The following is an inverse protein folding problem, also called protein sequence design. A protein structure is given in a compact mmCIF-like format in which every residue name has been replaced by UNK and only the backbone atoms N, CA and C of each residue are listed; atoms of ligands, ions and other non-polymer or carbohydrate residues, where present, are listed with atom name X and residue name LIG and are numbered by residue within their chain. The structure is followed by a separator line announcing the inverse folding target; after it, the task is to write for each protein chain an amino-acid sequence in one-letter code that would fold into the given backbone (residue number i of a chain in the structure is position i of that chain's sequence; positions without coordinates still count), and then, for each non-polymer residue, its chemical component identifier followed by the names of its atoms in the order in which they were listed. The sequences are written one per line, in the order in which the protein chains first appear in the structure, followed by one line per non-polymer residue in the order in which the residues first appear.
data_IF_615935252185
#
_entry.id   IF_615935252185
#
_cell.length_a   1.000
_cell.length_b   1.000
_cell.length_c   1.000
_cell.angle_alpha   90.00
_cell.angle_beta   90.00
_cell.angle_gamma   90.00
#
_symmetry.space_group_name_H-M   'P 1'
#
loop_
_entity.id
_entity.type
_entity.pdbx_description
1 polymer ?
#
# COMPACT_ATOMS: atom_id res chain seq x y z
N UNK A 1 90.25 -1.81 -18.87
CA UNK A 1 89.39 -0.34 -19.65
C UNK A 1 88.46 -1.15 -19.97
N UNK A 2 87.37 -1.69 -19.15
CA UNK A 2 86.22 -2.34 -19.52
C UNK A 2 85.14 -1.13 -20.56
N UNK A 3 84.71 -1.38 -21.72
CA UNK A 3 83.35 -0.99 -22.60
C UNK A 3 82.98 -2.21 -23.67
N UNK A 4 82.63 -3.79 -23.28
CA UNK A 4 82.21 -4.22 -24.46
C UNK A 4 81.38 -5.61 -23.82
N UNK A 5 80.65 -5.37 -23.05
CA UNK A 5 79.89 -6.55 -21.85
C UNK A 5 78.52 -5.94 -22.26
N UNK A 6 77.24 -4.69 -23.18
CA UNK A 6 76.11 -3.98 -22.62
C UNK A 6 75.30 -4.15 -23.88
N UNK A 7 75.83 -4.92 -24.99
CA UNK A 7 74.59 -4.86 -26.21
C UNK A 7 73.97 -6.10 -26.37
N UNK A 8 73.97 -7.24 -25.89
CA UNK A 8 73.20 -8.63 -26.13
C UNK A 8 71.95 -8.72 -25.13
N UNK A 9 71.82 -7.27 -24.15
CA UNK A 9 70.50 -7.90 -23.16
C UNK A 9 68.91 -7.10 -23.59
N UNK A 10 69.38 -5.88 -24.84
CA UNK A 10 67.81 -5.18 -24.88
C UNK A 10 66.85 -5.49 -25.87
N UNK A 11 67.58 -6.51 -26.90
CA UNK A 11 66.84 -6.79 -28.18
C UNK A 11 65.63 -7.96 -27.86
N UNK A 12 65.79 -8.69 -26.47
CA UNK A 12 65.15 -10.13 -26.04
C UNK A 12 63.66 -9.59 -25.15
N UNK A 13 64.03 -8.44 -24.78
CA UNK A 13 62.93 -7.61 -23.96
C UNK A 13 61.23 -7.31 -24.56
N UNK A 14 61.52 -6.47 -26.05
CA UNK A 14 60.10 -6.38 -26.40
C UNK A 14 58.93 -7.61 -27.35
N UNK A 15 59.85 -8.38 -27.24
CA UNK A 15 59.55 -9.66 -27.65
C UNK A 15 58.70 -10.95 -26.51
N UNK A 16 59.04 -10.58 -25.45
CA UNK A 16 58.65 -11.31 -24.05
C UNK A 16 57.20 -9.99 -23.18
N UNK A 17 57.36 -9.13 -23.73
CA UNK A 17 56.01 -8.41 -22.71
C UNK A 17 54.68 -8.48 -23.74
N UNK A 18 54.82 -8.73 -24.72
CA UNK A 18 53.20 -8.89 -25.79
C UNK A 18 52.56 -10.15 -25.06
N UNK A 19 53.95 -11.07 -25.14
CA UNK A 19 53.17 -12.52 -24.67
C UNK A 19 52.73 -12.92 -23.09
N UNK A 20 53.38 -12.12 -22.80
CA UNK A 20 52.85 -12.09 -21.11
C UNK A 20 51.76 -11.15 -21.18
N UNK A 21 51.77 -10.31 -21.56
CA UNK A 21 50.38 -9.37 -21.67
C UNK A 21 49.18 -9.61 -22.45
N UNK A 22 49.39 -10.98 -23.41
CA UNK A 22 48.08 -11.71 -23.68
C UNK A 22 48.28 -12.92 -23.11
N UNK A 23 49.45 -13.49 -22.32
CA UNK A 23 48.99 -14.24 -21.01
C UNK A 23 48.06 -13.96 -20.12
N UNK A 24 48.69 -12.19 -19.44
CA UNK A 24 47.41 -12.14 -18.43
C UNK A 24 46.13 -12.00 -18.89
N UNK A 25 45.36 -11.48 -20.25
CA UNK A 25 44.47 -11.23 -20.74
C UNK A 25 44.07 -13.31 -20.74
N UNK A 26 44.82 -13.89 -21.47
CA UNK A 26 43.76 -15.15 -21.71
C UNK A 26 43.68 -15.83 -20.23
N UNK A 27 44.65 -15.76 -18.92
CA UNK A 27 44.55 -15.71 -17.46
C UNK A 27 43.38 -15.66 -16.95
N UNK A 28 43.12 -14.38 -17.04
CA UNK A 28 42.20 -13.25 -16.27
C UNK A 28 40.76 -13.85 -17.12
N UNK A 29 40.53 -13.96 -18.55
CA UNK A 29 39.44 -14.46 -19.22
C UNK A 29 39.41 -15.89 -18.48
N UNK A 30 40.30 -16.65 -18.35
CA UNK A 30 39.94 -18.24 -18.24
C UNK A 30 39.61 -18.25 -16.56
N UNK A 31 40.24 -17.08 -16.07
CA UNK A 31 39.61 -17.29 -14.43
C UNK A 31 38.26 -16.59 -14.22
N UNK A 32 37.71 -15.67 -15.30
CA UNK A 32 36.43 -15.11 -14.78
C UNK A 32 35.47 -16.14 -15.77
N UNK A 33 35.79 -16.82 -16.58
CA UNK A 33 34.89 -18.07 -16.92
C UNK A 33 34.79 -18.89 -15.83
N UNK A 34 35.73 -19.81 -14.90
CA UNK A 34 35.99 -20.38 -13.88
C UNK A 34 35.07 -20.25 -13.12
N UNK A 35 34.57 -18.76 -12.63
CA UNK A 35 33.62 -18.61 -11.80
C UNK A 35 32.65 -18.18 -12.06
N UNK A 36 32.34 -18.21 -13.59
CA UNK A 36 31.38 -17.75 -13.76
C UNK A 36 30.47 -18.94 -14.41
N UNK A 37 30.95 -19.82 -14.71
CA UNK A 37 30.95 -21.40 -15.14
C UNK A 37 30.28 -21.97 -14.35
N UNK A 38 30.46 -22.05 -12.67
CA UNK A 38 29.39 -22.43 -11.63
C UNK A 38 28.43 -21.84 -11.64
N UNK A 39 28.02 -20.48 -11.72
CA UNK A 39 27.01 -19.86 -11.50
C UNK A 39 26.34 -20.06 -12.60
N UNK A 40 26.68 -20.09 -13.88
CA UNK A 40 25.55 -20.70 -14.79
C UNK A 40 25.02 -22.61 -14.59
N UNK A 41 25.73 -22.99 -14.24
CA UNK A 41 25.82 -24.19 -13.85
C UNK A 41 24.47 -24.40 -12.66
N UNK A 42 24.49 -23.72 -11.67
CA UNK A 42 24.00 -23.55 -10.65
C UNK A 42 22.78 -22.84 -10.68
N UNK A 43 22.43 -21.66 -11.84
CA UNK A 43 21.16 -21.02 -12.23
C UNK A 43 20.37 -22.26 -12.70
N UNK A 44 21.17 -22.85 -14.07
CA UNK A 44 20.19 -23.75 -14.89
C UNK A 44 19.72 -24.81 -14.10
N UNK A 45 20.60 -25.05 -12.91
CA UNK A 45 19.65 -26.31 -11.70
C UNK A 45 18.64 -25.74 -11.20
N UNK A 46 18.62 -24.56 -10.77
CA UNK A 46 17.42 -24.11 -10.36
C UNK A 46 16.47 -23.50 -11.24
N UNK A 47 16.44 -23.27 -12.76
CA UNK A 47 15.98 -23.10 -13.19
C UNK A 47 15.00 -24.74 -13.83
N UNK A 48 15.78 -25.62 -14.00
CA UNK A 48 15.38 -26.83 -14.03
C UNK A 48 14.39 -27.12 -12.98
N UNK A 49 14.89 -27.33 -11.86
CA UNK A 49 13.91 -27.15 -10.66
C UNK A 49 12.66 -26.71 -10.71
N UNK A 50 12.47 -24.83 -10.82
CA UNK A 50 11.52 -24.39 -11.21
C UNK A 50 10.52 -24.62 -12.32
N UNK A 51 11.06 -25.06 -13.64
CA UNK A 51 10.60 -25.91 -14.55
C UNK A 51 9.41 -26.76 -14.38
N UNK A 52 10.24 -27.67 -13.13
CA UNK A 52 9.71 -29.08 -12.51
C UNK A 52 8.71 -28.82 -12.13
N UNK A 53 8.97 -27.96 -11.11
CA UNK A 53 7.62 -27.21 -10.15
C UNK A 53 6.51 -26.73 -10.53
N UNK A 54 6.61 -26.30 -11.94
CA UNK A 54 5.93 -25.15 -12.23
C UNK A 54 4.75 -26.93 -13.03
N UNK A 55 5.69 -27.23 -13.97
CA UNK A 55 5.24 -28.93 -14.50
C UNK A 55 4.36 -29.77 -14.05
N UNK A 56 4.25 -30.01 -12.46
CA UNK A 56 3.84 -30.12 -11.50
C UNK A 56 2.19 -29.53 -10.88
N UNK A 57 2.83 -28.37 -10.60
CA UNK A 57 1.61 -27.45 -10.42
C UNK A 57 0.91 -27.20 -11.59
N UNK A 58 1.07 -27.34 -12.85
CA UNK A 58 -0.14 -27.41 -14.09
C UNK A 58 -0.18 -28.51 -14.30
N UNK A 59 -0.23 -30.14 -13.85
CA UNK A 59 -0.91 -30.71 -13.72
C UNK A 59 -1.88 -30.73 -11.99
N UNK A 60 -1.77 -30.41 -11.15
CA UNK A 60 -2.66 -30.54 -10.44
C UNK A 60 -3.51 -29.57 -10.65
N UNK A 61 -3.25 -28.12 -11.28
CA UNK A 61 -4.55 -27.39 -11.78
C UNK A 61 -4.99 -28.15 -13.28
N UNK A 62 -4.77 -29.06 -13.43
CA UNK A 62 -5.46 -29.90 -14.26
C UNK A 62 -6.04 -30.83 -13.38
N UNK A 63 -5.67 -31.46 -12.76
CA UNK A 63 -6.39 -32.61 -11.67
C UNK A 63 -7.27 -31.50 -10.63
N UNK A 64 -7.27 -30.71 -10.54
CA UNK A 64 -8.41 -30.00 -9.99
C UNK A 64 -9.78 -29.24 -11.12
N UNK A 65 -8.93 -28.85 -12.32
CA UNK A 65 -9.77 -28.57 -13.43
C UNK A 65 -11.27 -29.55 -14.11
N UNK A 66 -9.91 -31.01 -13.63
CA UNK A 66 -11.07 -32.16 -14.47
C UNK A 66 -12.02 -32.65 -12.79
N UNK A 67 -11.61 -32.34 -11.95
CA UNK A 67 -12.11 -32.78 -10.86
C UNK A 67 -13.74 -31.79 -10.54
N UNK A 68 -13.40 -30.92 -10.68
CA UNK A 68 -14.42 -29.16 -10.58
C UNK A 68 -15.42 -29.61 -12.08
N UNK A 69 -14.79 -30.26 -12.88
CA UNK A 69 -15.69 -30.81 -14.19
C UNK A 69 -16.93 -31.65 -13.97
N UNK A 70 -15.71 -32.87 -13.25
CA UNK A 70 -16.54 -34.06 -12.78
C UNK A 70 -17.78 -33.73 -11.74
N UNK A 71 -17.17 -32.73 -10.74
CA UNK A 71 -18.64 -31.85 -9.96
C UNK A 71 -19.29 -31.70 -10.47
N UNK A 72 -19.45 -30.84 -11.27
CA UNK A 72 -20.62 -30.33 -11.75
C UNK A 72 -20.95 -31.07 -12.71
N UNK A 73 -20.66 -31.87 -13.39
CA UNK A 73 -21.22 -32.73 -14.34
C UNK A 73 -22.30 -33.61 -13.38
N UNK A 74 -21.78 -33.94 -12.03
CA UNK A 74 -22.57 -35.01 -10.94
C UNK A 74 -24.23 -34.44 -10.71
N UNK A 75 -23.44 -32.60 -10.23
CA UNK A 75 -24.31 -31.68 -10.21
C UNK A 75 -25.71 -31.71 -11.19
N UNK A 76 -25.83 -31.56 -12.21
CA UNK A 76 -26.41 -31.76 -14.03
C UNK A 76 -26.77 -33.34 -13.75
N UNK A 77 -26.41 -34.37 -13.17
CA UNK A 77 -26.92 -35.35 -13.41
C UNK A 77 -27.99 -35.89 -12.32
N UNK A 78 -28.26 -35.23 -11.59
CA UNK A 78 -29.21 -35.25 -10.39
C UNK A 78 -30.32 -34.49 -10.39
N UNK A 79 -30.79 -33.55 -11.79
CA UNK A 79 -31.85 -32.61 -11.59
C UNK A 79 -32.59 -33.34 -12.85
N UNK A 80 -33.56 -34.22 -12.48
CA UNK A 80 -34.52 -34.61 -13.60
C UNK A 80 -35.31 -33.20 -14.17
N UNK A 81 -35.61 -33.15 -15.62
CA UNK A 81 -36.02 -32.33 -16.25
C UNK A 81 -37.52 -31.86 -16.44
N UNK A 82 -37.89 -31.03 -14.97
CA UNK A 82 -39.26 -30.51 -15.19
C UNK A 82 -38.95 -28.81 -14.85
N UNK A 83 -40.34 -28.04 -15.09
CA UNK A 83 -40.41 -26.59 -15.25
C UNK A 83 -38.95 -25.76 -15.84
N UNK A 84 -39.31 -25.65 -17.21
CA UNK A 84 -39.01 -24.17 -17.85
C UNK A 84 -39.54 -23.16 -17.19
N UNK A 85 -38.97 -22.06 -17.12
CA UNK A 85 -39.28 -20.90 -16.05
C UNK A 85 -38.48 -19.88 -15.81
N UNK A 86 -37.71 -19.05 -16.51
CA UNK A 86 -37.37 -17.71 -16.68
C UNK A 86 -36.75 -17.78 -14.72
N UNK A 87 -35.17 -17.86 -14.79
CA UNK A 87 -34.28 -16.83 -14.35
C UNK A 87 -32.94 -16.17 -15.33
N UNK A 88 -32.91 -15.09 -16.44
CA UNK A 88 -32.03 -14.66 -16.97
C UNK A 88 -32.00 -12.94 -16.34
N UNK A 89 -30.83 -12.70 -16.39
CA UNK A 89 -30.62 -11.45 -15.76
C UNK A 89 -30.70 -10.57 -14.66
N UNK A 90 -30.44 -10.20 -13.83
CA UNK A 90 -30.42 -9.15 -13.06
C UNK A 90 -29.25 -8.37 -12.72
N UNK A 91 -28.96 -7.43 -13.73
CA UNK A 91 -27.73 -6.27 -13.41
C UNK A 91 -28.09 -5.54 -12.30
N UNK A 92 -27.05 -5.80 -11.49
CA UNK A 92 -26.94 -4.71 -9.87
C UNK A 92 -25.57 -3.99 -9.87
N UNK A 93 -25.15 -3.43 -10.94
CA UNK A 93 -24.05 -2.40 -11.46
C UNK A 93 -24.48 -0.85 -11.06
N UNK A 94 -25.60 -0.98 -10.51
CA UNK A 94 -25.92 0.82 -10.17
C UNK A 94 -26.39 1.25 -8.43
N UNK A 95 -25.28 1.11 -8.04
CA UNK A 95 -24.89 1.41 -6.31
C UNK A 95 -24.28 1.46 -5.78
N UNK A 96 -22.27 2.46 -6.34
CA UNK A 96 -21.85 2.48 -5.96
C UNK A 96 -21.59 4.28 -6.25
N UNK A 97 -22.07 5.60 -5.54
CA UNK A 97 -22.22 6.43 -5.59
C UNK A 97 -22.00 6.95 -4.08
N UNK A 98 -21.03 8.09 -3.43
CA UNK A 98 -21.07 8.76 -2.29
C UNK A 98 -21.06 8.06 -1.38
N UNK A 99 -19.72 8.24 -0.88
CA UNK A 99 -19.14 8.92 0.02
C UNK A 99 -17.51 8.77 0.53
N UNK A 100 -16.74 9.79 0.34
CA UNK A 100 -15.02 9.58 0.93
C UNK A 100 -15.35 10.97 1.71
N UNK A 101 -14.86 11.02 3.23
CA UNK A 101 -13.41 11.22 3.44
C UNK A 101 -13.38 10.82 5.08
N UNK A 102 -12.11 10.85 5.78
CA UNK A 102 -12.13 10.26 6.94
C UNK A 102 -11.97 10.94 8.27
N UNK A 103 -12.01 9.65 9.49
CA UNK A 103 -11.65 9.83 10.58
C UNK A 103 -10.20 9.94 10.77
N UNK A 104 -9.84 11.18 10.50
CA UNK A 104 -8.36 10.87 11.68
C UNK A 104 -8.66 11.89 13.47
N UNK A 105 -7.69 10.69 13.82
CA UNK A 105 -7.82 11.14 15.42
C UNK A 105 -6.92 12.71 15.37
N UNK A 106 -7.36 13.19 16.48
CA UNK A 106 -6.11 13.67 17.27
C UNK A 106 -6.62 13.98 18.82
N UNK A 107 -5.82 14.38 19.43
CA UNK A 107 -6.41 13.80 20.72
C UNK A 107 -5.77 15.90 21.68
N UNK A 108 -6.31 16.52 21.98
CA UNK A 108 -5.62 17.71 22.97
C UNK A 108 -7.53 18.33 23.47
N UNK A 109 -7.31 17.93 25.18
CA UNK A 109 -6.62 18.59 26.26
C UNK A 109 -7.43 20.03 25.79
N UNK A 110 -7.70 20.79 27.31
CA UNK A 110 -7.75 22.04 27.55
C UNK A 110 -9.31 22.91 27.28
N UNK A 111 -10.54 22.75 28.25
CA UNK A 111 -11.25 23.90 28.50
C UNK A 111 -10.84 24.64 29.60
N UNK A 112 -10.20 26.01 29.50
CA UNK A 112 -10.58 26.73 29.62
C UNK A 112 -11.54 28.07 29.36
N UNK A 113 -12.26 28.54 30.08
CA UNK A 113 -12.84 30.00 30.09
C UNK A 113 -12.58 30.84 29.24
N UNK A 114 -13.18 32.27 29.27
CA UNK A 114 -14.17 32.76 29.81
C UNK A 114 -15.22 33.91 28.80
N UNK A 115 -16.09 34.40 29.62
CA UNK A 115 -17.16 35.36 29.68
C UNK A 115 -17.79 35.70 28.06
N UNK A 116 -18.76 36.11 28.09
CA UNK A 116 -19.77 36.89 29.13
C UNK A 116 -21.03 36.62 29.42
N UNK A 117 -21.70 36.74 30.46
CA UNK A 117 -22.17 38.28 31.10
C UNK A 117 -24.18 38.21 30.91
N UNK A 118 -24.49 38.04 31.70
CA UNK A 118 -25.74 38.51 32.67
C UNK A 118 -26.25 37.75 33.71
N UNK A 119 -26.27 38.24 34.71
CA UNK A 119 -26.84 38.90 35.45
C UNK A 119 -27.74 37.78 36.26
N UNK A 120 -28.38 38.17 37.73
CA UNK A 120 -28.12 38.93 38.84
C UNK A 120 -28.70 38.37 39.83
N UNK A 121 -27.87 37.30 40.98
CA UNK A 121 -28.07 38.12 42.10
C UNK A 121 -28.55 37.71 43.26
N UNK A 122 -28.16 37.13 44.13
CA UNK A 122 -27.46 36.68 45.61
C UNK A 122 -29.20 36.11 46.63
N UNK A 123 -28.59 35.19 47.23
CA UNK A 123 -29.29 35.04 48.33
C UNK A 123 -28.45 35.63 49.59
N UNK A 124 -29.19 36.01 50.11
CA UNK A 124 -28.70 36.62 51.53
C UNK A 124 -29.43 37.57 52.21
N UNK A 125 -30.75 37.25 53.28
CA UNK A 125 -31.36 37.81 54.06
C UNK A 125 -30.76 37.23 55.30
N UNK A 126 -30.00 37.26 56.17
CA UNK A 126 -29.79 37.18 56.73
C UNK A 126 -30.86 38.00 57.70
N UNK A 127 -31.22 37.33 59.11
CA UNK A 127 -32.08 38.65 60.02
C UNK A 127 -31.76 38.04 61.32
N UNK A 128 -30.31 38.13 61.78
CA UNK A 128 -30.07 38.03 63.59
C UNK A 128 -30.71 39.72 63.66
N UNK A 129 -31.77 39.86 64.78
CA UNK A 129 -31.41 40.55 66.00
C UNK A 129 -32.02 42.25 65.63
N UNK A 130 -33.19 42.13 65.71
CA UNK A 130 -33.85 43.39 67.19
C UNK A 130 -35.03 43.50 67.25
N UNK A 131 -35.93 42.90 68.24
CA UNK A 131 -36.97 43.14 68.73
C UNK A 131 -38.66 44.06 68.37
N UNK A 132 -39.35 43.17 68.15
CA UNK A 132 -40.49 44.33 68.82
C UNK A 132 -41.65 44.39 68.02
N UNK A 133 -42.35 43.01 68.56
CA UNK A 133 -44.02 43.11 68.42
C UNK A 133 -45.10 42.00 68.83
N UNK A 134 -45.30 41.87 69.70
CA UNK A 134 -46.31 40.56 70.45
C UNK A 134 -47.36 40.22 68.80
N UNK A 135 -47.65 39.73 67.99
CA UNK A 135 -48.42 38.78 67.29
C UNK A 135 -48.66 37.27 67.38
N UNK A 136 -49.88 36.35 67.79
CA UNK A 136 -50.17 35.07 67.31
C UNK A 136 -50.11 34.68 65.93
N UNK A 137 -48.81 34.05 65.40
CA UNK A 137 -48.62 33.63 63.77
C UNK A 137 -48.16 32.40 63.55
N UNK A 138 -48.44 31.42 63.57
CA UNK A 138 -46.99 30.72 62.65
C UNK A 138 -46.51 31.27 61.86
N UNK A 139 -44.70 30.65 61.81
CA UNK A 139 -43.96 31.05 60.83
C UNK A 139 -44.23 30.86 59.41
N UNK A 140 -43.71 31.11 58.20
CA UNK A 140 -44.21 30.53 56.87
C UNK A 140 -43.29 28.99 56.70
N UNK A 141 -41.93 29.07 57.51
CA UNK A 141 -41.57 28.04 57.38
C UNK A 141 -42.11 26.94 58.18
N UNK A 142 -42.79 26.85 60.27
CA UNK A 142 -43.17 25.90 60.14
C UNK A 142 -44.75 25.44 59.32
N UNK A 143 -45.41 26.45 59.04
CA UNK A 143 -46.60 26.43 58.23
C UNK A 143 -46.18 25.53 56.97
N UNK A 144 -45.28 25.25 56.00
CA UNK A 144 -44.50 24.73 55.34
C UNK A 144 -44.03 23.19 55.16
N UNK A 145 -43.02 23.19 56.79
CA UNK A 145 -42.97 21.63 57.82
C UNK A 145 -43.72 20.83 57.45
N UNK A 146 -44.92 21.42 58.29
CA UNK A 146 -46.48 21.02 58.84
C UNK A 146 -47.51 20.69 57.80
N UNK A 147 -47.27 20.64 56.52
CA UNK A 147 -48.20 20.52 55.51
C UNK A 147 -46.97 19.28 54.98
N UNK A 148 -45.91 19.21 54.77
CA UNK A 148 -44.83 18.10 54.34
C UNK A 148 -45.13 17.15 55.27
N UNK A 149 -44.79 17.10 56.79
CA UNK A 149 -45.90 16.08 57.18
C UNK A 149 -47.13 15.80 57.02
N UNK A 150 -47.95 15.98 57.16
CA UNK A 150 -49.08 16.08 56.51
C UNK A 150 -49.58 15.00 55.32
N UNK A 151 -48.41 15.42 54.42
CA UNK A 151 -48.22 14.54 53.19
C UNK A 151 -47.51 13.30 53.12
N UNK A 152 -46.50 13.05 54.26
CA UNK A 152 -45.64 11.90 54.51
C UNK A 152 -46.76 11.09 54.95
N UNK A 153 -47.50 11.42 56.16
CA UNK A 153 -48.43 10.53 56.50
C UNK A 153 -49.60 10.47 55.41
N UNK A 154 -50.01 11.28 54.53
CA UNK A 154 -50.88 10.98 53.60
C UNK A 154 -50.07 9.51 52.77
N UNK A 155 -48.90 9.59 52.07
CA UNK A 155 -48.35 9.25 51.69
C UNK A 155 -48.36 7.85 51.98
N UNK A 156 -48.35 7.54 53.31
CA UNK A 156 -47.90 6.44 54.01
C UNK A 156 -49.03 5.72 54.08
N UNK A 157 -50.45 6.28 54.63
CA UNK A 157 -51.89 5.91 54.55
C UNK A 157 -52.30 4.77 53.33
N UNK A 158 -51.98 5.82 52.08
CA UNK A 158 -52.08 5.58 50.97
C UNK A 158 -51.36 4.44 50.47
N UNK A 159 -50.35 4.41 50.29
CA UNK A 159 -49.06 2.97 50.70
C UNK A 159 -50.11 1.89 50.94
N UNK A 160 -50.72 1.82 52.66
CA UNK A 160 -51.01 0.97 53.62
C UNK A 160 -52.14 0.44 52.44
N UNK A 161 -52.84 1.42 51.93
CA UNK A 161 -54.50 1.11 51.24
C UNK A 161 -53.95 0.20 50.41
N UNK A 162 -53.11 0.41 49.23
CA UNK A 162 -52.61 -0.16 48.02
C UNK A 162 -51.89 -1.70 48.65
N UNK A 163 -50.86 -1.73 49.97
CA UNK A 163 -50.95 -2.94 50.03
C UNK A 163 -51.98 -3.96 50.50
N UNK A 164 -52.73 -3.11 51.22
CA UNK A 164 -54.43 -4.51 51.67
C UNK A 164 -55.23 -4.20 50.15
N UNK A 165 -55.00 -3.66 49.58
CA UNK A 165 -55.67 -3.69 47.63
C UNK A 165 -54.92 -5.06 47.09
N UNK A 166 -53.45 -4.85 47.22
CA UNK A 166 -52.41 -5.80 46.73
C UNK A 166 -52.46 -7.62 46.97
N UNK A 167 -52.77 -7.48 48.77
CA UNK A 167 -52.46 -8.58 49.29
C UNK A 167 -54.00 -9.37 48.48
N UNK A 168 -55.22 -8.17 48.52
CA UNK A 168 -56.68 -9.13 47.99
C UNK A 168 -56.48 -9.12 46.61
N UNK A 169 -55.69 -8.73 45.72
CA UNK A 169 -55.39 -9.25 44.28
C UNK A 169 -54.80 -10.77 44.14
N UNK A 170 -54.01 -10.78 45.07
CA UNK A 170 -52.68 -11.82 44.29
C UNK A 170 -53.56 -12.99 43.96
N UNK A 171 -54.51 -13.41 44.41
CA UNK A 171 -55.52 -13.87 43.40
C UNK A 171 -56.25 -14.05 42.70
N UNK A 172 -55.49 -13.53 41.59
CA UNK A 172 -55.77 -13.63 40.06
C UNK A 172 -56.51 -12.60 39.18
N UNK A 173 -55.71 -11.39 38.96
CA UNK A 173 -56.20 -10.85 37.52
C UNK A 173 -55.27 -9.55 37.36
N UNK A 174 -54.70 -9.20 36.36
CA UNK A 174 -53.61 -8.91 35.54
C UNK A 174 -53.70 -7.39 35.81
N UNK A 175 -53.19 -6.16 35.96
CA UNK A 175 -52.69 -4.99 35.57
C UNK A 175 -53.97 -4.28 35.14
N UNK A 176 -54.11 -3.04 35.70
CA UNK A 176 -54.58 -2.02 35.48
C UNK A 176 -54.81 -0.88 37.05
N UNK A 177 -54.76 0.29 36.52
CA UNK A 177 -55.18 0.96 37.62
C UNK A 177 -53.57 1.49 38.27
N UNK A 178 -52.63 2.04 38.12
CA UNK A 178 -51.63 2.80 39.26
C UNK A 178 -52.21 4.28 38.95
N UNK A 179 -53.10 5.08 39.48
CA UNK A 179 -53.28 6.25 39.08
C UNK A 179 -52.61 6.68 41.00
N UNK A 180 -51.65 6.65 41.00
CA UNK A 180 -51.21 7.50 41.97
C UNK A 180 -50.98 8.95 41.78
N UNK A 181 -52.10 9.44 42.36
CA UNK A 181 -52.36 10.90 42.59
C UNK A 181 -50.97 11.44 42.90
N UNK A 182 -49.72 12.13 42.88
CA UNK A 182 -48.97 12.80 43.64
C UNK A 182 -49.68 14.22 43.63
N UNK A 183 -49.47 13.89 44.83
CA UNK A 183 -50.11 15.23 45.48
C UNK A 183 -48.83 16.15 46.55
N UNK A 184 -48.92 16.76 45.75
CA UNK A 184 -47.45 17.84 46.12
C UNK A 184 -48.06 18.92 47.37
N UNK A 185 -47.12 19.73 47.94
CA UNK A 185 -47.26 21.00 48.87
C UNK A 185 -47.89 21.58 48.83
N UNK A 186 -48.19 22.00 47.68
CA UNK A 186 -49.36 23.36 47.40
C UNK A 186 -50.66 22.51 47.04
N UNK A 187 -51.01 21.68 47.23
CA UNK A 187 -52.49 20.70 47.16
C UNK A 187 -52.83 19.89 48.48
N UNK A 188 -51.90 20.23 49.23
CA UNK A 188 -52.72 19.65 50.84
C UNK A 188 -53.88 20.77 51.49
N UNK A 189 -55.10 20.30 51.03
CA UNK A 189 -56.24 21.12 51.26
C UNK A 189 -56.77 19.95 52.59
N UNK A 190 -57.21 20.74 53.27
CA UNK A 190 -57.81 20.75 54.38
C UNK A 190 -59.31 19.71 53.70
N UNK A 191 -58.90 17.78 54.34
CA UNK A 191 -59.58 16.85 54.29
C UNK A 191 -59.39 15.99 53.59
N UNK A 192 -58.29 15.98 53.04
CA UNK A 192 -57.29 15.16 52.37
C UNK A 192 -56.99 13.96 53.02
N UNK A 193 -56.25 13.83 54.12
CA UNK A 193 -56.20 13.00 55.04
C UNK A 193 -57.35 12.45 55.92
N UNK A 194 -58.36 13.20 56.13
CA UNK A 194 -59.63 12.63 56.38
C UNK A 194 -60.37 11.54 55.32
N UNK A 195 -60.28 12.26 54.03
CA UNK A 195 -60.67 10.79 53.37
C UNK A 195 -59.90 9.34 52.91
N UNK A 196 -59.09 9.39 52.76
CA UNK A 196 -57.97 8.63 52.96
C UNK A 196 -58.16 7.84 54.11
N UNK A 197 -58.10 8.45 55.44
CA UNK A 197 -58.37 7.55 56.12
C UNK A 197 -59.74 6.65 56.73
N UNK A 198 -60.74 7.60 55.86
CA UNK A 198 -61.84 6.84 56.00
C UNK A 198 -61.52 5.44 54.76
N UNK A 199 -61.55 5.86 53.98
CA UNK A 199 -61.00 4.39 52.78
C UNK A 199 -60.24 3.87 53.40
N UNK A 200 -58.84 3.70 54.16
CA UNK A 200 -58.63 2.82 54.87
C UNK A 200 -59.41 2.27 56.43
N UNK A 201 -60.28 2.70 56.62
CA UNK A 201 -61.56 2.21 57.94
C UNK A 201 -62.59 1.64 57.14
N UNK A 202 -62.57 1.59 56.18
CA UNK A 202 -64.02 0.86 55.16
C UNK A 202 -63.23 -0.59 54.71
N UNK A 203 -61.90 -0.25 54.49
CA UNK A 203 -61.49 -1.54 54.08
C UNK A 203 -60.60 -2.48 54.80
N UNK A 204 -60.50 -1.93 56.27
CA UNK A 204 -60.31 -2.76 57.13
C UNK A 204 -61.82 -3.85 57.96
N UNK A 205 -62.45 -2.79 57.62
CA UNK A 205 -64.30 -3.04 58.10
C UNK A 205 -64.64 -4.25 56.86
N UNK A 206 -64.45 -3.70 55.68
CA UNK A 206 -64.56 -4.82 54.57
C UNK A 206 -63.39 -6.34 54.75
N UNK A 207 -62.40 -6.22 55.43
CA UNK A 207 -62.16 -7.19 56.14
C UNK A 207 -61.93 -8.14 56.91
N UNK A 208 -62.84 -7.42 57.96
CA UNK A 208 -63.25 -8.48 59.53
C UNK A 208 -64.31 -8.79 59.00
N UNK A 209 -65.38 -7.81 57.89
CA UNK A 209 -66.72 -8.65 57.38
C UNK A 209 -66.20 -9.92 56.90
N UNK A 210 -65.42 -9.63 56.10
CA UNK A 210 -64.69 -10.66 55.03
C UNK A 210 -64.42 -12.05 55.99
N UNK A 211 -63.59 -12.04 56.78
CA UNK A 211 -62.99 -12.81 57.42
C UNK A 211 -64.00 -13.41 58.35
N UNK A 212 -65.24 -13.04 59.29
CA UNK A 212 -66.11 -13.01 60.07
C UNK A 212 -67.27 -13.91 59.00
N UNK A 213 -67.26 -13.88 57.39
CA UNK A 213 -68.16 -14.64 56.72
C UNK A 213 -67.52 -15.82 55.98
N UNK A 214 -66.28 -15.66 56.18
CA UNK A 214 -65.55 -17.01 55.80
C UNK A 214 -65.63 -18.16 57.25
N UNK A 215 -65.67 -17.48 58.17
CA UNK A 215 -65.89 -18.38 59.61
C UNK A 215 -67.75 -19.05 59.80
N UNK A 216 -68.44 -17.96 59.25
CA UNK A 216 -69.70 -18.48 59.31
C UNK A 216 -70.54 -19.12 58.18
N UNK A 217 -69.67 -18.95 56.93
CA UNK A 217 -69.95 -20.05 56.02
C UNK A 217 -69.85 -21.56 55.98
N UNK A 218 -68.81 -21.68 56.99
CA UNK A 218 -68.70 -23.54 57.29
C UNK A 218 -69.35 -23.65 58.58
N UNK A 219 -70.25 -22.87 59.42
CA UNK A 219 -71.06 -23.82 60.17
C UNK A 219 -72.67 -23.86 60.21
N UNK A 220 -72.99 -23.06 59.00
CA UNK A 220 -74.31 -22.93 58.82
C UNK A 220 -75.18 -24.06 57.88
N UNK A 221 -74.87 -25.15 57.45
CA UNK A 221 -75.11 -26.60 57.11
C UNK A 221 -74.81 -27.49 58.00
N UNK A 222 -76.14 -28.10 58.55
CA UNK A 222 -76.39 -29.04 59.19
C UNK A 222 -76.01 -30.22 58.18
N UNK A 223 -75.00 -30.58 57.50
CA UNK A 223 -74.39 -31.46 56.74
C UNK A 223 -73.95 -32.87 57.91
N UNK A 224 -74.46 -34.18 57.52
CA UNK A 224 -73.74 -34.85 58.20
C UNK A 224 -72.51 -35.18 58.29
N UNK A 225 -71.56 -35.76 59.03
CA UNK A 225 -70.14 -36.11 58.77
C UNK A 225 -69.46 -36.53 57.81
N UNK A 226 -70.72 -37.60 57.30
CA UNK A 226 -70.81 -38.64 55.64
C UNK A 226 -70.66 -37.64 54.56
N UNK A 227 -70.89 -36.16 54.90
CA UNK A 227 -71.74 -35.49 53.38
C UNK A 227 -70.26 -34.61 53.42
N UNK A 228 -69.91 -33.99 54.26
CA UNK A 228 -68.57 -33.40 54.10
C UNK A 228 -67.10 -34.27 54.04
N UNK A 229 -66.94 -35.33 53.98
CA UNK A 229 -65.94 -36.34 53.92
C UNK A 229 -66.28 -36.33 52.73
N UNK A 230 -67.56 -37.36 52.05
CA UNK A 230 -67.53 -37.23 50.63
C UNK A 230 -67.35 -35.69 49.72
N UNK A 231 -67.45 -34.72 49.57
CA UNK A 231 -66.68 -33.28 49.65
C UNK A 231 -65.57 -33.30 49.71
N UNK A 232 -64.69 -33.18 50.61
CA UNK A 232 -63.45 -33.33 50.57
C UNK A 232 -62.87 -34.60 49.95
N UNK A 233 -63.05 -35.58 49.58
CA UNK A 233 -62.66 -36.87 48.94
C UNK A 233 -62.94 -36.05 47.27
N UNK A 234 -64.09 -35.58 46.71
CA UNK A 234 -64.16 -34.94 45.73
C UNK A 234 -63.59 -34.20 45.30
N UNK A 235 -62.68 -33.41 45.99
CA UNK A 235 -62.34 -32.14 46.33
C UNK A 235 -60.44 -32.62 45.87
N UNK A 236 -60.20 -33.37 46.74
CA UNK A 236 -59.18 -34.12 46.78
C UNK A 236 -58.56 -34.76 45.37
N UNK A 237 -59.98 -35.37 44.77
CA UNK A 237 -59.88 -36.27 43.78
C UNK A 237 -59.84 -35.00 42.39
N UNK A 238 -60.39 -34.41 42.75
CA UNK A 238 -60.24 -33.08 41.37
C UNK A 238 -58.78 -32.00 41.50
N UNK A 239 -58.38 -31.88 42.58
CA UNK A 239 -57.11 -31.23 42.91
C UNK A 239 -55.95 -32.13 42.64
N UNK A 240 -56.19 -33.68 42.68
CA UNK A 240 -55.00 -34.47 42.25
C UNK A 240 -54.88 -34.63 40.59
N UNK A 241 -56.38 -34.29 39.80
CA UNK A 241 -56.13 -34.38 38.26
C UNK A 241 -55.53 -32.88 37.99
N UNK A 242 -55.77 -32.00 38.37
CA UNK A 242 -55.33 -30.55 38.45
C UNK A 242 -53.70 -30.94 38.48
N UNK A 243 -53.16 -31.97 39.77
CA UNK A 243 -51.83 -31.68 39.67
C UNK A 243 -50.99 -32.64 38.40
N UNK A 244 -52.31 -33.53 38.07
CA UNK A 244 -51.70 -34.78 36.69
C UNK A 244 -52.14 -33.83 35.61
N UNK A 245 -52.56 -32.51 35.64
CA UNK A 245 -52.57 -31.92 34.47
C UNK A 245 -51.85 -31.16 34.11
N UNK A 246 -51.41 -30.60 35.43
CA UNK A 246 -49.84 -29.82 35.25
C UNK A 246 -48.77 -30.31 35.27
N UNK A 247 -48.32 -31.27 35.63
CA UNK A 247 -47.55 -32.50 35.13
C UNK A 247 -47.42 -32.77 34.22
N UNK A 248 -48.47 -33.46 33.38
CA UNK A 248 -48.32 -33.33 32.11
C UNK A 248 -48.20 -32.59 30.96
N UNK A 249 -48.60 -30.93 31.83
CA UNK A 249 -48.00 -29.71 30.76
C UNK A 249 -46.37 -29.25 30.84
N UNK A 250 -45.89 -29.84 32.09
CA UNK A 250 -44.63 -29.42 32.33
C UNK A 250 -43.65 -30.56 31.40
N UNK A 251 -44.16 -31.76 31.59
CA UNK A 251 -43.38 -32.62 30.67
C UNK A 251 -43.01 -31.96 29.29
N UNK A 252 -44.24 -31.70 28.61
CA UNK A 252 -44.53 -30.72 26.91
C UNK A 252 -43.89 -29.73 27.34
N UNK A 253 -43.97 -28.72 27.92
CA UNK A 253 -42.75 -27.72 27.46
C UNK A 253 -41.96 -28.70 28.12
N UNK A 254 -41.39 -29.20 28.89
CA UNK A 254 -39.98 -29.77 28.92
C UNK A 254 -39.35 -29.85 27.94
N UNK A 255 -39.89 -30.95 26.61
CA UNK A 255 -39.53 -31.84 25.86
C UNK A 255 -39.46 -31.05 24.35
N UNK A 256 -40.28 -29.46 24.94
CA UNK A 256 -40.36 -28.76 23.73
C UNK A 256 -39.21 -27.58 24.14
N UNK A 257 -38.56 -27.21 25.56
CA UNK A 257 -37.81 -26.50 25.47
C UNK A 257 -36.10 -27.37 25.44
N UNK A 258 -36.21 -28.98 25.32
CA UNK A 258 -35.09 -29.54 24.95
C UNK A 258 -34.62 -29.50 23.59
N UNK A 259 -35.35 -29.60 22.91
CA UNK A 259 -35.81 -29.57 21.27
C UNK A 259 -35.10 -28.07 20.56
N UNK A 260 -35.69 -26.72 20.95
CA UNK A 260 -35.41 -25.16 21.27
C UNK A 260 -33.99 -25.61 21.33
N UNK A 261 -33.37 -26.19 22.60
CA UNK A 261 -31.81 -26.24 22.79
C UNK A 261 -31.29 -26.79 21.72
N UNK A 262 -31.63 -27.82 21.55
CA UNK A 262 -30.77 -28.68 20.13
C UNK A 262 -31.04 -27.82 19.07
N UNK A 263 -31.69 -27.58 18.34
CA UNK A 263 -32.27 -26.72 17.53
C UNK A 263 -30.53 -25.02 17.74
N UNK A 264 -30.97 -24.80 19.06
CA UNK A 264 -29.82 -23.41 19.45
C UNK A 264 -28.43 -23.66 18.58
N UNK A 265 -28.19 -25.20 20.09
CA UNK A 265 -27.19 -26.10 19.68
C UNK A 265 -26.43 -25.81 18.02
N UNK A 266 -27.57 -26.75 17.11
CA UNK A 266 -27.16 -26.92 15.70
C UNK A 266 -26.70 -25.40 15.29
N UNK A 267 -27.72 -24.80 15.37
CA UNK A 267 -27.56 -23.00 14.91
C UNK A 267 -26.01 -22.66 15.00
N UNK A 268 -25.89 -22.75 16.75
CA UNK A 268 -24.44 -22.19 16.79
C UNK A 268 -23.42 -22.87 16.01
N UNK A 269 -23.35 -24.22 16.15
CA UNK A 269 -22.71 -24.78 15.08
C UNK A 269 -22.34 -24.61 13.83
N UNK A 270 -23.92 -24.32 13.10
CA UNK A 270 -23.91 -23.69 12.09
C UNK A 270 -22.83 -22.76 11.75
N UNK A 271 -23.09 -21.43 12.58
CA UNK A 271 -23.13 -19.93 12.47
C UNK A 271 -20.79 -20.30 12.86
N UNK A 272 -20.55 -20.80 13.46
CA UNK A 272 -19.43 -20.83 13.45
C UNK A 272 -18.29 -21.15 12.61
N UNK A 273 -19.12 -22.62 11.85
CA UNK A 273 -18.39 -22.60 10.77
C UNK A 273 -18.53 -21.68 9.57
N UNK A 274 -19.53 -21.06 9.35
CA UNK A 274 -20.09 -20.26 8.83
C UNK A 274 -18.95 -18.93 8.55
N UNK A 275 -18.75 -18.77 10.00
CA UNK A 275 -17.32 -17.66 10.82
C UNK A 275 -16.31 -17.78 10.16
N UNK A 276 -15.57 -19.66 10.57
CA UNK A 276 -14.36 -19.84 9.28
C UNK A 276 -14.28 -19.56 8.42
N UNK A 277 -15.24 -19.89 7.96
CA UNK A 277 -15.41 -19.65 6.42
C UNK A 277 -15.06 -18.24 5.88
N UNK A 278 -16.35 -17.64 6.27
CA UNK A 278 -15.47 -15.90 5.90
C UNK A 278 -14.43 -16.09 6.09
N UNK A 279 -13.68 -15.67 7.35
CA UNK A 279 -12.38 -15.55 7.95
C UNK A 279 -11.75 -16.44 7.06
N UNK A 280 -11.36 -17.69 6.56
CA UNK A 280 -10.56 -17.93 5.48
C UNK A 280 -10.98 -17.15 4.32
N UNK A 281 -12.01 -17.22 3.97
CA UNK A 281 -12.39 -16.54 2.63
C UNK A 281 -11.47 -14.79 2.46
N UNK A 282 -11.86 -14.22 3.79
CA UNK A 282 -11.02 -12.92 3.94
C UNK A 282 -9.30 -12.96 3.87
N UNK A 283 -8.70 -13.68 4.47
CA UNK A 283 -7.47 -14.20 4.86
C UNK A 283 -6.65 -14.69 3.21
N UNK A 284 -7.65 -14.76 2.35
CA UNK A 284 -7.25 -15.28 0.96
C UNK A 284 -8.10 -14.48 0.20
N UNK A 285 -8.76 -13.47 0.48
CA UNK A 285 -8.84 -11.87 -0.45
C UNK A 285 -7.37 -11.25 -0.14
N UNK A 286 -7.30 -10.91 1.31
CA UNK A 286 -5.84 -10.37 1.81
C UNK A 286 -4.79 -10.53 1.10
N UNK A 287 -4.59 -12.14 0.70
CA UNK A 287 -3.28 -12.72 -0.01
C UNK A 287 -3.05 -11.86 -0.83
N UNK A 288 -4.23 -12.19 -1.87
CA UNK A 288 -4.60 -12.12 -3.41
C UNK A 288 -4.67 -10.07 -3.43
N UNK A 289 -4.89 -10.01 -2.65
CA UNK A 289 -4.48 -7.98 -2.66
C UNK A 289 -2.82 -7.80 -2.34
N UNK A 290 -2.21 -8.35 -1.39
CA UNK A 290 -0.83 -8.42 -1.34
C UNK A 290 0.16 -8.77 -2.58
N UNK A 291 -0.61 -9.92 -3.02
CA UNK A 291 0.10 -10.23 -4.29
C UNK A 291 0.12 -9.41 -5.00
N UNK A 292 -0.85 -9.06 -5.50
CA UNK A 292 -1.52 -7.83 -6.84
C UNK A 292 -0.39 -6.84 -6.37
N UNK A 293 -0.46 -6.19 -5.26
CA UNK A 293 0.42 -5.05 -4.54
C UNK A 293 2.06 -5.59 -5.12
N UNK A 294 2.39 -6.63 -4.88
CA UNK A 294 3.60 -7.19 -4.95
C UNK A 294 4.11 -7.57 -6.78
N UNK A 295 3.13 -7.63 -7.53
CA UNK A 295 3.19 -7.61 -8.63
C UNK A 295 3.30 -6.28 -9.47
N UNK A 296 2.63 -5.29 -9.02
CA UNK A 296 2.55 -4.35 -9.45
C UNK A 296 3.66 -3.39 -8.88
N UNK A 297 4.59 -3.86 -7.61
CA UNK A 297 5.25 -2.86 -7.54
C UNK A 297 6.53 -3.54 -8.15
N UNK A 298 6.70 -5.07 -8.62
CA UNK A 298 7.81 -5.48 -9.23
C UNK A 298 7.21 -4.94 -10.68
N UNK A 299 6.59 -4.96 -11.75
CA UNK A 299 6.24 -3.87 -12.68
C UNK A 299 6.43 -2.63 -13.03
N UNK A 300 6.24 -1.90 -11.89
CA UNK A 300 6.68 -0.45 -11.65
C UNK A 300 8.46 -0.63 -11.56
N UNK A 301 9.15 -1.29 -11.03
CA UNK A 301 10.57 -1.41 -10.46
C UNK A 301 11.13 -2.12 -12.14
N UNK A 302 10.02 -2.84 -12.69
CA UNK A 302 10.69 -3.27 -14.28
C UNK A 302 10.64 -1.96 -15.17
N UNK A 303 9.66 -1.38 -15.42
CA UNK A 303 9.31 -0.16 -16.32
C UNK A 303 10.29 0.68 -15.72
N UNK A 304 10.70 1.21 -14.69
CA UNK A 304 11.64 2.13 -14.09
C UNK A 304 13.41 1.82 -14.15
N UNK A 305 13.56 0.44 -14.65
CA UNK A 305 15.13 0.05 -14.84
C UNK A 305 14.51 -0.23 -16.44
N UNK A 306 13.86 -0.25 -17.46
CA UNK A 306 13.66 0.10 -18.39
C UNK A 306 13.55 1.01 -18.68
N UNK A 307 13.24 2.08 -18.60
CA UNK A 307 13.73 3.54 -18.65
C UNK A 307 15.12 4.60 -18.74
N UNK A 308 15.09 3.69 -17.32
CA UNK A 308 16.91 3.83 -16.61
C UNK A 308 17.90 3.12 -18.16
N UNK A 309 17.41 1.99 -18.41
CA UNK A 309 18.62 1.65 -19.88
C UNK A 309 18.29 2.33 -21.06
N UNK A 310 16.65 2.77 -21.40
CA UNK A 310 16.64 3.68 -22.55
C UNK A 310 17.22 5.17 -22.95
N UNK A 311 17.12 5.41 -21.31
CA UNK A 311 17.94 6.75 -21.28
C UNK A 311 19.49 6.70 -21.35
N UNK A 312 20.44 5.59 -20.56
CA UNK A 312 21.35 5.33 -20.73
C UNK A 312 21.50 5.26 -22.36
N UNK A 313 20.83 4.46 -23.09
CA UNK A 313 21.49 4.33 -24.39
C UNK A 313 21.26 5.61 -25.17
N UNK A 314 19.95 6.51 -24.86
CA UNK A 314 20.27 7.82 -25.72
C UNK A 314 21.28 8.30 -25.39
N UNK A 315 21.25 8.97 -24.05
CA UNK A 315 22.58 9.56 -23.81
C UNK A 315 24.14 9.01 -24.71
N UNK A 316 24.34 7.70 -24.73
CA UNK A 316 25.43 7.12 -25.59
C UNK A 316 24.68 7.66 -27.02
N UNK A 317 24.18 7.34 -27.62
CA UNK A 317 23.89 7.80 -28.81
C UNK A 317 23.94 9.32 -29.19
N UNK A 318 23.87 10.08 -28.46
CA UNK A 318 24.21 11.45 -28.32
C UNK A 318 25.15 11.82 -28.20
N UNK A 319 26.19 11.04 -27.14
CA UNK A 319 27.79 11.67 -27.25
C UNK A 319 28.20 11.36 -28.34
N UNK A 320 27.87 9.88 -28.75
CA UNK A 320 28.42 9.21 -30.45
C UNK A 320 28.35 10.00 -31.72
N UNK A 321 26.98 11.00 -31.35
CA UNK A 321 26.63 12.03 -32.71
C UNK A 321 27.42 13.07 -32.35
N UNK A 322 27.62 13.87 -31.33
CA UNK A 322 28.38 15.21 -31.29
C UNK A 322 30.20 14.50 -31.38
N UNK A 323 30.07 13.59 -30.89
CA UNK A 323 32.09 13.30 -31.64
C UNK A 323 31.88 12.54 -33.16
N UNK A 324 31.32 12.16 -33.60
CA UNK A 324 30.79 12.19 -35.12
C UNK A 324 31.05 13.89 -35.69
N UNK A 325 29.56 14.43 -34.87
CA UNK A 325 30.00 16.07 -35.75
C UNK A 325 31.43 16.37 -35.56
N UNK A 326 31.90 16.27 -34.56
CA UNK A 326 33.52 16.93 -34.31
C UNK A 326 34.61 16.41 -35.00
N UNK A 327 34.36 15.04 -35.02
CA UNK A 327 35.88 14.69 -36.22
C UNK A 327 35.15 14.66 -37.74
N UNK A 328 33.83 15.11 -38.30
CA UNK A 328 33.50 15.59 -39.52
C UNK A 328 34.29 17.13 -39.76
N UNK A 329 33.79 17.71 -38.50
CA UNK A 329 34.34 19.22 -38.56
C UNK A 329 35.99 19.37 -38.81
N UNK A 330 36.14 18.31 -37.71
CA UNK A 330 38.10 18.01 -38.37
C UNK A 330 38.54 17.76 -39.38
N UNK A 331 37.73 16.92 -40.07
CA UNK A 331 38.18 16.48 -41.60
C UNK A 331 38.14 17.50 -42.47
N UNK A 332 37.00 18.36 -42.34
CA UNK A 332 36.76 19.41 -43.16
C UNK A 332 38.16 20.14 -43.12
N UNK A 333 38.33 20.61 -41.59
CA UNK A 333 39.74 21.70 -41.67
C UNK A 333 40.97 20.86 -42.11
N UNK A 334 41.37 19.75 -42.11
CA UNK A 334 42.27 19.01 -42.67
C UNK A 334 42.23 19.09 -43.73
N UNK A 335 40.80 18.96 -44.50
CA UNK A 335 40.93 18.84 -46.10
C UNK A 335 41.03 20.65 -46.28
N UNK A 336 40.65 21.42 -46.16
CA UNK A 336 41.13 22.99 -45.87
C UNK A 336 42.36 23.03 -45.92
N UNK A 337 43.31 22.57 -45.05
CA UNK A 337 44.43 23.10 -44.59
C UNK A 337 45.07 22.53 -45.67
N UNK A 338 44.71 20.93 -46.39
CA UNK A 338 45.84 20.14 -47.32
C UNK A 338 45.65 20.95 -48.61
N UNK A 339 44.15 21.93 -48.85
CA UNK A 339 44.18 22.29 -50.35
C UNK A 339 44.74 24.04 -50.22
N UNK A 340 45.33 24.33 -49.21
CA UNK A 340 45.84 25.78 -49.08
C UNK A 340 47.40 25.05 -49.23
N UNK A 341 47.81 24.24 -48.47
CA UNK A 341 48.81 23.36 -48.72
C UNK A 341 49.99 23.06 -50.27
N UNK A 342 48.45 22.63 -50.84
CA UNK A 342 48.68 22.01 -52.57
C UNK A 342 49.00 23.30 -53.07
N UNK A 343 47.97 24.30 -52.89
CA UNK A 343 48.05 25.83 -53.67
C UNK A 343 49.10 26.25 -53.58
N UNK A 344 49.58 26.13 -52.34
CA UNK A 344 51.35 27.36 -52.10
C UNK A 344 52.09 26.60 -52.76
N UNK A 345 52.26 25.00 -52.77
CA UNK A 345 53.47 24.09 -53.46
C UNK A 345 52.83 24.32 -55.06
N UNK A 346 51.89 24.84 -55.71
CA UNK A 346 51.77 25.27 -56.90
C UNK A 346 52.05 26.41 -57.17
N UNK A 347 52.08 27.03 -56.15
CA UNK A 347 52.53 28.74 -56.58
C UNK A 347 54.21 28.52 -56.34
N UNK A 348 54.99 28.25 -55.66
CA UNK A 348 56.16 28.27 -55.24
C UNK A 348 56.52 27.33 -56.77
N UNK A 349 56.03 26.34 -57.35
CA UNK A 349 56.65 25.50 -58.52
C UNK A 349 56.24 26.47 -59.10
N UNK A 350 55.37 27.14 -59.69
CA UNK A 350 55.31 28.38 -60.88
C UNK A 350 56.32 30.00 -60.79
N UNK A 351 56.87 29.92 -59.70
CA UNK A 351 58.09 31.00 -58.99
C UNK A 351 59.24 30.30 -59.14
N UNK A 352 59.65 28.89 -59.63
CA UNK A 352 60.49 28.19 -59.60
C UNK A 352 61.01 28.30 -61.35
N UNK A 353 59.83 28.19 -61.78
CA UNK A 353 60.03 27.72 -62.84
C UNK A 353 60.02 29.14 -64.09
N UNK A 354 59.61 30.41 -63.07
CA UNK A 354 60.21 30.94 -63.98
C UNK A 354 61.37 31.87 -63.71
N UNK A 355 62.00 31.79 -62.26
CA UNK A 355 63.11 31.61 -61.88
C UNK A 355 64.08 30.95 -62.83
N UNK A 356 63.97 29.69 -62.96
CA UNK A 356 64.74 29.18 -64.35
C UNK A 356 64.77 29.10 -65.57
N UNK A 357 63.47 30.18 -66.17
CA UNK A 357 63.53 30.60 -67.33
C UNK A 357 64.20 31.75 -67.08
N UNK A 358 64.27 32.63 -66.15
CA UNK A 358 64.83 33.77 -66.45
C UNK A 358 66.40 33.37 -66.28
N UNK A 359 66.52 32.53 -65.47
CA UNK A 359 68.29 31.98 -65.66
C UNK A 359 68.91 31.89 -66.82
N UNK A 360 68.12 31.03 -67.44
CA UNK A 360 68.12 30.37 -68.86
C UNK A 360 68.17 31.59 -70.02
N UNK A 361 67.46 32.50 -69.89
CA UNK A 361 67.59 33.91 -70.92
C UNK A 361 69.03 34.92 -70.22
N UNK A 362 69.32 34.57 -68.87
CA UNK A 362 70.70 34.70 -68.75
C UNK A 362 72.17 34.35 -69.26
N UNK A 363 71.91 32.99 -69.82
CA UNK A 363 72.60 32.29 -70.24
C UNK A 363 73.00 32.61 -71.17
N UNK A 364 71.84 33.01 -71.76
CA UNK A 364 71.35 32.83 -73.86
C UNK A 364 72.33 34.38 -74.03
N UNK A 365 71.96 35.18 -72.89
CA UNK A 365 72.56 36.39 -73.58
C UNK A 365 73.86 36.79 -73.37
N UNK A 366 74.70 35.88 -72.10
CA UNK A 366 76.06 35.84 -72.31
C UNK A 366 76.72 35.00 -72.98
N UNK A 367 76.22 33.37 -73.77
CA UNK A 367 76.46 32.88 -74.73
C UNK A 367 76.88 33.60 -76.41
N UNK A 368 75.78 34.64 -76.37
CA UNK A 368 75.55 35.67 -77.10
C UNK A 368 76.71 36.59 -77.26
N UNK A 369 76.82 37.28 -76.36
CA UNK A 369 77.57 38.21 -76.09
C UNK A 369 79.00 37.29 -76.00
N UNK A 370 79.15 36.49 -75.58
CA UNK A 370 80.51 35.77 -75.81
C UNK A 370 80.50 35.42 -77.37
N UNK A 371 79.19 35.06 -78.56
CA UNK A 371 80.11 35.01 -79.53
C UNK A 371 80.18 35.92 -80.31
N UNK A 372 79.41 36.85 -80.03
CA UNK A 372 80.00 38.30 -80.89
C UNK A 372 81.01 39.17 -80.93
N UNK A 373 81.40 39.13 -78.86
CA UNK A 373 83.00 38.95 -78.75
C UNK A 373 83.97 37.95 -79.57
N UNK A 374 83.99 36.74 -79.97
CA UNK A 374 85.01 36.09 -80.46
C UNK A 374 84.76 36.52 -81.77
N UNK A 375 83.60 36.12 -82.34
CA UNK A 375 83.65 36.82 -84.07
C UNK A 375 84.41 37.92 -84.75
N UNK A 376 84.54 39.12 -83.27
CA UNK A 376 84.87 40.29 -83.70
C UNK A 376 87.17 39.96 -83.88
N UNK A 377 87.51 38.73 -83.26
CA UNK A 377 88.69 38.49 -82.79
C UNK A 377 89.45 37.92 -83.76
N UNK A 378 88.68 37.04 -84.88
CA UNK A 378 89.30 35.98 -85.77
C UNK A 378 89.03 36.59 -87.36
N UNK A 379 89.82 37.28 -87.71
CA UNK A 379 90.11 37.82 -89.34
C UNK A 379 91.87 38.21 -89.72
N UNK A 380 92.46 37.17 -89.46
CA UNK A 380 94.09 36.96 -89.55
C UNK A 380 94.42 35.74 -89.80
N UNK A 381 94.67 35.27 -90.95
CA UNK A 381 95.53 34.05 -91.41
C UNK A 381 96.40 33.52 -91.82
N UNK A 382 97.44 32.52 -92.53
CA UNK A 382 97.11 31.56 -92.64
C UNK A 382 98.26 30.59 -91.86
N UNK A 383 97.97 28.94 -91.79
CA UNK A 383 99.15 27.93 -92.43
C UNK A 383 100.25 27.73 -92.06
N UNK A 384 100.62 26.74 -91.50
CA UNK A 384 101.27 25.06 -91.88
C UNK A 384 101.66 24.34 -91.07
N UNK A 385 101.08 23.06 -91.59
CA UNK A 385 102.07 21.73 -91.48
C UNK A 385 102.94 20.99 -90.42
N UNK A 386 102.68 20.05 -89.86
CA UNK A 386 103.92 18.76 -89.58
C UNK A 386 104.29 18.09 -87.79
N UNK A 387 103.56 17.25 -87.67
CA UNK A 387 104.37 16.11 -87.03
C UNK A 387 104.40 15.77 -86.04
N UNK A 388 104.11 14.63 -85.37
CA UNK A 388 104.75 14.26 -84.01
C UNK A 388 104.32 14.29 -82.63
N UNK A 389 104.58 13.71 -81.47
CA UNK A 389 104.04 11.55 -81.64
C UNK A 389 103.97 11.77 -79.65
N UNK A 390 103.38 10.97 -79.27
CA UNK A 390 103.51 9.72 -78.10
C UNK A 390 103.15 10.34 -76.77
N UNK A 391 102.60 8.85 -76.43
CA UNK A 391 102.58 8.87 -74.98
C UNK A 391 101.50 9.15 -73.72
N UNK A 392 100.14 8.64 -73.56
CA UNK A 392 100.39 8.00 -72.82
C UNK A 392 99.38 8.26 -71.15
N UNK A 393 98.53 7.48 -71.10
CA UNK A 393 98.17 7.30 -69.52
C UNK A 393 97.25 8.09 -68.62
N UNK A 394 96.42 8.21 -68.40
CA UNK A 394 95.60 6.74 -67.18
C UNK A 394 94.55 7.59 -66.45
N UNK A 395 93.64 6.76 -65.99
CA UNK A 395 93.27 6.95 -64.79
C UNK A 395 91.02 7.35 -64.55
N UNK A 396 90.51 6.86 -64.63
CA UNK A 396 89.03 6.59 -63.75
C UNK A 396 89.87 6.29 -62.21
N UNK A 397 88.88 6.80 -61.04
CA UNK A 397 87.47 6.81 -61.35
C UNK A 397 86.89 7.29 -60.24
N UNK A 398 85.67 6.81 -59.64
CA UNK A 398 84.47 7.89 -59.54
C UNK A 398 84.02 8.21 -57.90
N UNK A 399 83.22 9.32 -57.80
CA UNK A 399 82.39 9.13 -56.46
C UNK A 399 80.75 9.57 -56.46
N UNK A 400 80.15 8.54 -55.70
CA UNK A 400 78.93 8.49 -54.96
C UNK A 400 78.93 9.50 -53.78
N UNK A 401 78.22 10.22 -53.84
CA UNK A 401 77.33 10.77 -52.18
C UNK A 401 75.70 10.95 -52.56
N UNK A 402 75.81 10.08 -51.03
CA UNK A 402 74.18 9.94 -50.75
C UNK A 402 74.16 11.07 -50.44
N UNK A 403 72.58 11.19 -50.16
CA UNK A 403 72.02 12.21 -49.35
C UNK A 403 70.69 12.40 -49.33
N UNK A 404 69.70 11.74 -48.63
CA UNK A 404 68.82 11.56 -47.42
C UNK A 404 67.46 12.27 -47.93
N UNK A 405 66.31 11.14 -47.98
CA UNK A 405 65.02 11.13 -48.38
C UNK A 405 64.81 11.56 -47.04
N UNK A 406 62.90 12.19 -46.71
CA UNK A 406 62.84 12.83 -45.89
C UNK A 406 62.57 11.75 -44.17
N UNK A 407 62.67 12.55 -43.16
CA UNK A 407 62.04 11.80 -42.05
C UNK A 407 61.88 13.40 -41.29
N UNK A 408 60.09 13.77 -41.56
CA UNK A 408 59.54 14.48 -40.75
C UNK A 408 57.71 13.81 -40.19
N UNK A 409 57.99 12.92 -39.43
CA UNK A 409 56.83 12.69 -38.86
C UNK A 409 57.14 11.93 -37.28
N UNK A 410 57.10 13.27 -36.16
CA UNK A 410 57.10 12.58 -34.72
C UNK A 410 55.83 12.97 -34.34
N UNK A 411 54.45 11.25 -34.48
CA UNK A 411 53.16 11.94 -33.87
C UNK A 411 53.61 11.66 -31.93
N UNK A 412 52.72 12.70 -31.51
CA UNK A 412 51.88 12.51 -30.59
C UNK A 412 52.51 12.24 -28.70
N UNK A 413 52.03 12.47 -27.79
CA UNK A 413 51.33 12.20 -26.61
C UNK A 413 51.30 13.73 -26.17
N UNK A 414 49.86 13.56 -25.59
CA UNK A 414 49.24 14.82 -24.35
C UNK A 414 49.17 13.78 -23.39
N UNK A 415 49.94 14.24 -21.87
CA UNK A 415 49.42 14.12 -20.90
C UNK A 415 48.47 14.12 -20.21
N UNK A 416 48.00 13.31 -19.57
CA UNK A 416 46.84 12.81 -18.56
C UNK A 416 46.96 13.90 -17.35
#
# INVERSE_FOLDING_TARGET
MDKRVDRGKKEGAWFLSDDIDSGKQRTDFGWKERYQQPKLRHNERELLDLRMANAHLVERLEHLSRQAASHAQSLNSSSSPEVSGHIGNNSLLDEIGHQGSPFSSDRKRRTMSPDEVLDDIEEDIECEDSDGHIRLGFTSSEIKELKQEILDVYHMCRAMIDQIRHQRRNSLSSLETLSSDEVDVSQVKVGLLREVMKELKSLFHDLIRRENQLSLSSASSSESPSQVALELEVQLHRSKEACEQLERQFEKLSKERDAQQKENDSLQGQLTVTEARLAACEEQRDTYKQDLENTHLSKDVLVKKAWEVRDKAVQRKNTAEIELARTRVEVMQINSQLMEAVQQKVELKIKLDQWEADMERLLEEKVKKKLVSSSSKTNYRPSKNQNSSGGESDSSPPRKRTSRFMSYFTRQSPSS
#
